data_IF_941041149395
#
_entry.id   IF_941041149395
#
_cell.length_a   1.000
_cell.length_b   1.000
_cell.length_c   1.000
_cell.angle_alpha   90.00
_cell.angle_beta   90.00
_cell.angle_gamma   90.00
#
_symmetry.space_group_name_H-M   'P 1'
#
loop_
_entity.id
_entity.type
_entity.pdbx_description
1 polymer ?
#
# COMPACT_ATOMS: atom_id res chain seq x y z
N UNK A 1 41.72 16.78 -10.62
CA UNK A 1 41.01 16.27 -11.67
C UNK A 1 39.95 15.46 -10.99
N UNK A 2 38.52 15.13 -11.54
CA UNK A 2 37.57 15.01 -11.31
C UNK A 2 37.34 13.77 -12.19
N UNK A 3 37.55 12.26 -11.56
CA UNK A 3 36.88 11.55 -11.88
C UNK A 3 35.58 11.37 -12.59
N UNK A 4 35.06 11.83 -13.36
CA UNK A 4 33.56 11.49 -14.02
C UNK A 4 33.43 9.98 -14.68
N UNK A 5 32.81 9.55 -13.62
CA UNK A 5 32.11 8.19 -13.55
C UNK A 5 31.34 7.76 -14.75
N UNK A 6 31.86 7.12 -15.71
CA UNK A 6 30.85 7.00 -17.43
C UNK A 6 30.10 5.39 -16.69
N UNK A 7 28.43 5.83 -16.74
CA UNK A 7 28.16 4.56 -16.50
C UNK A 7 28.18 3.30 -17.06
N UNK A 8 28.66 3.31 -18.21
CA UNK A 8 29.23 2.12 -19.02
C UNK A 8 30.36 1.26 -18.75
N UNK A 9 30.87 2.24 -17.24
CA UNK A 9 32.24 1.02 -16.82
C UNK A 9 31.40 0.17 -15.30
N UNK A 10 30.55 0.53 -15.29
CA UNK A 10 29.50 -0.67 -14.29
C UNK A 10 29.84 -1.76 -14.95
N UNK A 11 29.84 -1.82 -15.94
CA UNK A 11 29.39 -3.45 -16.34
C UNK A 11 28.68 -3.81 -17.01
N UNK A 12 28.29 -5.37 -17.78
CA UNK A 12 27.24 -5.51 -18.52
C UNK A 12 25.85 -5.49 -16.63
N UNK A 13 24.57 -4.52 -17.44
CA UNK A 13 23.44 -4.14 -16.55
C UNK A 13 22.95 -5.62 -17.15
N UNK A 14 22.51 -6.19 -15.87
CA UNK A 14 21.40 -7.65 -16.42
C UNK A 14 20.24 -7.64 -15.02
N UNK A 15 19.40 -7.39 -16.46
CA UNK A 15 17.57 -7.49 -15.35
C UNK A 15 16.96 -7.94 -16.43
N UNK A 16 15.95 -8.35 -16.04
CA UNK A 16 14.86 -8.66 -16.50
C UNK A 16 14.32 -8.31 -17.81
N UNK A 17 13.99 -8.73 -18.78
CA UNK A 17 13.97 -8.52 -20.45
C UNK A 17 12.09 -7.72 -20.31
N UNK A 18 12.70 -6.28 -20.61
CA UNK A 18 11.31 -4.99 -20.62
C UNK A 18 11.03 -4.83 -19.20
N UNK A 19 11.51 -5.33 -17.89
CA UNK A 19 11.16 -4.87 -16.56
C UNK A 19 11.58 -2.95 -16.74
N UNK A 20 11.94 -2.96 -17.21
CA UNK A 20 12.80 -1.07 -17.11
C UNK A 20 11.52 -0.33 -17.66
N UNK A 21 10.90 -0.55 -18.97
CA UNK A 21 10.25 -0.02 -20.15
C UNK A 21 8.28 -0.02 -18.81
N UNK A 22 8.28 -1.71 -18.20
CA UNK A 22 7.27 -1.63 -18.08
C UNK A 22 7.05 -0.82 -16.60
N UNK A 23 7.89 -0.81 -16.05
CA UNK A 23 8.35 -0.01 -14.88
C UNK A 23 8.14 2.06 -14.86
N UNK A 24 8.63 2.00 -15.90
CA UNK A 24 8.91 3.46 -16.38
C UNK A 24 7.32 3.41 -17.10
N UNK A 25 6.44 2.67 -17.77
CA UNK A 25 4.80 3.08 -17.91
C UNK A 25 4.15 3.41 -16.93
N UNK A 26 4.49 2.75 -15.26
CA UNK A 26 3.61 3.28 -14.57
C UNK A 26 3.19 4.38 -13.93
N UNK A 27 2.47 4.78 -13.06
CA UNK A 27 2.60 6.43 -12.32
C UNK A 27 3.56 5.45 -11.44
N UNK A 28 4.42 6.80 -10.88
CA UNK A 28 5.41 6.94 -10.12
C UNK A 28 5.00 6.17 -8.77
N UNK A 29 4.06 7.25 -8.19
CA UNK A 29 3.66 6.37 -6.89
C UNK A 29 2.49 5.59 -6.94
N UNK A 30 2.08 5.28 -8.06
CA UNK A 30 0.93 4.03 -8.04
C UNK A 30 -0.25 4.56 -7.86
N UNK A 31 -1.27 3.78 -7.66
CA UNK A 31 -2.90 4.35 -8.01
C UNK A 31 -3.44 3.78 -6.71
N UNK A 32 -4.86 4.59 -6.34
CA UNK A 32 -5.76 3.66 -5.77
C UNK A 32 -6.77 3.98 -5.95
N UNK A 33 -7.74 3.07 -5.91
CA UNK A 33 -9.01 2.65 -6.45
C UNK A 33 -9.93 2.46 -5.31
N UNK A 34 -10.82 3.09 -5.11
CA UNK A 34 -11.94 2.55 -4.26
C UNK A 34 -13.34 1.96 -4.78
N UNK A 35 -13.47 0.78 -4.27
CA UNK A 35 -14.84 0.07 -4.32
C UNK A 35 -15.99 0.91 -3.84
N UNK A 36 -16.05 1.81 -3.51
CA UNK A 36 -16.88 3.21 -3.26
C UNK A 36 -16.68 4.23 -3.88
N UNK A 37 -17.73 4.82 -4.66
CA UNK A 37 -17.82 6.64 -5.00
C UNK A 37 -18.71 7.03 -4.13
N UNK A 38 -19.29 6.47 -3.32
CA UNK A 38 -20.97 7.04 -2.63
C UNK A 38 -20.97 6.17 -1.60
N UNK A 39 -21.42 7.07 -0.17
CA UNK A 39 -21.67 6.85 1.27
C UNK A 39 -22.93 7.30 1.70
N UNK A 40 -23.76 7.03 2.18
CA UNK A 40 -24.90 7.40 2.82
C UNK A 40 -24.04 7.33 4.52
N UNK A 41 -24.35 9.04 4.79
CA UNK A 41 -23.87 9.60 5.87
C UNK A 41 -24.31 8.35 7.02
N UNK A 42 -23.84 7.95 8.05
CA UNK A 42 -24.01 7.00 9.46
C UNK A 42 -23.80 5.71 8.75
N UNK A 43 -23.89 5.19 7.95
CA UNK A 43 -24.35 3.39 7.34
C UNK A 43 -23.24 2.70 7.68
N UNK A 44 -23.46 1.54 7.85
CA UNK A 44 -22.15 0.51 8.98
C UNK A 44 -21.67 0.21 7.02
N UNK A 45 -20.45 0.40 6.85
CA UNK A 45 -19.96 -0.24 5.41
C UNK A 45 -19.01 -0.96 5.20
N UNK A 46 -18.63 -1.92 4.73
CA UNK A 46 -17.30 -2.44 4.28
C UNK A 46 -16.61 -1.78 3.22
N UNK A 47 -15.81 -1.15 3.32
CA UNK A 47 -14.59 -0.34 2.36
C UNK A 47 -13.89 -0.87 1.54
N UNK A 48 -13.33 -1.12 0.59
CA UNK A 48 -12.09 -2.06 0.10
C UNK A 48 -11.57 -0.71 -0.77
N UNK A 49 -10.21 -0.47 -0.44
CA UNK A 49 -8.85 0.13 -0.87
C UNK A 49 -8.01 -0.58 -1.54
N UNK A 50 -7.73 -0.46 -2.66
CA UNK A 50 -7.11 -1.16 -3.94
C UNK A 50 -5.49 -0.23 -3.87
N UNK A 51 -4.28 -0.18 -3.39
CA UNK A 51 -3.54 0.72 -3.45
C UNK A 51 -2.71 -0.39 -4.70
N UNK A 52 -2.45 -0.03 -5.85
CA UNK A 52 -1.42 -0.66 -7.03
C UNK A 52 0.17 0.05 -6.42
N UNK A 53 1.10 -0.95 -6.86
CA UNK A 53 2.54 -0.46 -5.99
C UNK A 53 2.69 0.24 -7.48
N UNK A 54 3.36 2.03 -7.62
CA UNK A 54 3.81 2.62 -8.57
C UNK A 54 5.10 2.05 -9.28
N UNK A 55 5.74 3.06 -10.33
CA UNK A 55 7.25 2.47 -10.36
C UNK A 55 8.37 2.43 -9.94
N UNK A 56 7.92 3.31 -8.55
CA UNK A 56 8.93 3.37 -7.73
C UNK A 56 9.43 1.59 -6.92
N UNK A 57 8.46 0.77 -6.97
CA UNK A 57 8.34 -0.24 -6.26
C UNK A 57 8.10 0.75 -4.36
N UNK A 58 8.17 -0.51 -3.27
CA UNK A 58 8.33 0.11 -2.05
C UNK A 58 9.10 -0.75 -1.21
N UNK A 59 10.27 -0.08 -0.74
CA UNK A 59 10.79 -0.91 0.07
C UNK A 59 10.84 -1.71 1.66
N UNK A 60 11.46 -2.35 1.61
CA UNK A 60 11.03 -2.88 3.16
C UNK A 60 10.98 -1.57 4.32
N UNK A 61 10.53 -1.59 5.25
CA UNK A 61 10.75 -0.81 6.10
C UNK A 61 9.39 0.69 5.23
N UNK A 62 9.26 0.77 3.90
CA UNK A 62 8.43 1.36 3.81
C UNK A 62 7.02 1.32 3.82
N UNK A 63 6.37 2.51 4.17
CA UNK A 63 5.05 2.47 4.84
C UNK A 63 3.65 3.27 4.05
N UNK A 64 2.63 2.60 4.02
CA UNK A 64 1.59 3.60 3.64
C UNK A 64 0.87 4.13 4.66
N UNK A 65 0.49 5.58 4.38
CA UNK A 65 -0.15 6.20 4.89
C UNK A 65 -1.45 6.62 4.79
N UNK A 66 -2.45 5.93 5.31
CA UNK A 66 -4.09 6.58 4.59
C UNK A 66 -4.40 7.28 5.57
N UNK A 67 -4.80 8.69 5.54
CA UNK A 67 -4.71 9.89 6.23
C UNK A 67 -6.33 10.26 5.99
N UNK A 68 -7.12 10.91 7.60
CA UNK A 68 -8.64 11.10 7.51
C UNK A 68 -8.80 12.53 8.24
N UNK A 69 -9.89 13.51 7.52
CA UNK A 69 -9.70 14.40 7.93
C UNK A 69 -10.49 14.32 9.50
N UNK A 70 -9.92 15.47 10.31
CA UNK A 70 -10.52 14.83 12.01
C UNK A 70 -11.74 15.18 12.53
N UNK A 71 -12.64 16.29 11.84
CA UNK A 71 -13.76 16.83 11.31
C UNK A 71 -14.40 15.60 10.30
N UNK A 72 -14.71 14.15 10.73
CA UNK A 72 -15.37 13.41 10.06
C UNK A 72 -16.34 12.49 10.93
N UNK A 73 -17.44 11.53 10.43
CA UNK A 73 -17.73 10.55 10.90
C UNK A 73 -17.28 9.03 10.97
N UNK A 74 -16.29 9.80 10.44
CA UNK A 74 -15.14 7.95 10.42
C UNK A 74 -15.16 7.43 11.85
N UNK A 75 -14.87 6.07 11.99
CA UNK A 75 -15.60 4.98 12.60
C UNK A 75 -13.80 5.15 13.61
N UNK A 76 -14.37 4.17 15.18
CA UNK A 76 -12.57 4.16 15.43
C UNK A 76 -12.35 3.03 15.36
N UNK A 77 -11.35 2.90 14.05
CA UNK A 77 -10.79 1.94 13.75
C UNK A 77 -10.06 1.08 14.68
N UNK A 78 -10.48 -0.42 14.95
CA UNK A 78 -9.40 -1.33 15.33
C UNK A 78 -8.81 -1.99 14.87
N UNK A 79 -7.35 -3.15 14.84
CA UNK A 79 -6.81 -4.38 14.27
C UNK A 79 -6.60 -5.07 15.31
N UNK A 80 -7.45 -5.30 16.68
CA UNK A 80 -7.03 -6.29 17.38
C UNK A 80 -8.01 -7.59 17.35
N UNK A 81 -9.53 -7.02 16.91
CA UNK A 81 -10.60 -8.39 16.90
C UNK A 81 -11.37 -8.07 15.44
N UNK A 82 -10.57 -9.01 14.72
CA UNK A 82 -11.28 -9.13 13.26
C UNK A 82 -12.74 -9.64 13.39
N UNK A 83 -13.49 -10.10 14.08
CA UNK A 83 -15.18 -10.46 14.33
C UNK A 83 -15.59 -9.56 14.78
N UNK A 84 -14.74 -8.27 15.55
CA UNK A 84 -15.28 -7.18 16.08
C UNK A 84 -15.73 -6.00 14.94
N UNK A 85 -16.32 -4.56 15.49
CA UNK A 85 -16.81 -3.86 14.10
C UNK A 85 -15.61 -2.77 13.87
N UNK A 86 -15.35 -2.74 12.98
CA UNK A 86 -14.52 -1.21 12.74
C UNK A 86 -13.60 -1.59 12.50
N UNK A 87 -13.31 -3.24 12.53
CA UNK A 87 -11.64 -4.06 12.23
C UNK A 87 -11.32 -3.51 10.93
N UNK A 88 -9.78 -3.12 10.32
CA UNK A 88 -9.40 -2.97 9.53
C UNK A 88 -8.35 -4.04 9.19
N UNK A 89 -8.23 -4.35 7.85
CA UNK A 89 -6.92 -5.36 7.26
C UNK A 89 -6.42 -4.77 6.25
N UNK A 90 -5.25 -5.17 6.17
CA UNK A 90 -4.27 -4.64 4.70
C UNK A 90 -3.73 -6.65 4.16
N UNK A 91 -4.06 -6.59 3.33
CA UNK A 91 -3.61 -8.14 2.34
C UNK A 91 -2.76 -7.90 1.42
N UNK A 92 -2.16 -8.45 1.51
CA UNK A 92 -0.49 -8.21 -0.13
C UNK A 92 -1.09 -8.90 -1.08
N UNK A 93 -1.44 -8.97 -2.78
CA UNK A 93 -1.48 -9.64 -3.70
C UNK A 93 0.01 -9.50 -4.47
N UNK A 94 -0.03 -10.46 -5.08
CA UNK A 94 1.44 -10.47 -6.24
C UNK A 94 0.61 -9.95 -7.57
N UNK A 95 1.24 -9.04 -8.07
CA UNK A 95 1.50 -8.70 -9.53
C UNK A 95 2.10 -9.27 -10.72
N UNK A 96 1.55 -8.95 -11.82
CA UNK A 96 2.76 -9.59 -12.65
C UNK A 96 3.78 -9.73 -12.73
N UNK A 97 4.81 -10.29 -13.44
CA UNK A 97 6.14 -10.36 -13.45
C UNK A 97 6.58 -10.46 -14.87
N UNK A 98 7.91 -10.11 -15.36
CA UNK A 98 8.56 -10.20 -16.50
C UNK A 98 9.41 -11.60 -16.11
N UNK A 99 9.43 -12.37 -17.53
CA UNK A 99 10.45 -13.04 -17.17
C UNK A 99 12.00 -12.98 -16.58
N UNK A 100 11.91 -13.58 -16.24
CA UNK A 100 13.13 -13.84 -14.77
C UNK A 100 13.08 -12.60 -13.53
N UNK A 101 12.39 -11.76 -13.71
CA UNK A 101 11.89 -11.43 -12.55
C UNK A 101 11.57 -11.74 -10.96
N UNK A 102 12.04 -11.20 -10.04
CA UNK A 102 11.68 -12.00 -8.67
C UNK A 102 10.50 -11.33 -8.31
N UNK A 103 9.61 -12.95 -7.66
CA UNK A 103 8.70 -12.25 -6.80
C UNK A 103 8.62 -11.27 -5.16
N UNK A 104 8.29 -10.29 -5.19
CA UNK A 104 7.96 -9.53 -3.65
C UNK A 104 8.02 -10.73 -2.46
N UNK A 105 9.68 -9.84 -1.44
CA UNK A 105 9.36 -10.95 -0.75
C UNK A 105 8.90 -10.61 0.69
N UNK A 106 7.65 -9.79 1.42
CA UNK A 106 7.47 -9.30 1.80
C UNK A 106 7.20 -10.45 3.14
N UNK A 107 7.07 -9.77 3.65
CA UNK A 107 6.45 -11.08 4.63
C UNK A 107 5.18 -11.02 5.84
N UNK A 108 4.90 -9.89 5.98
CA UNK A 108 4.27 -9.33 6.73
C UNK A 108 3.34 -7.67 6.28
N UNK A 109 1.93 -7.44 6.23
CA UNK A 109 1.59 -6.24 6.21
C UNK A 109 0.97 -5.93 7.94
N UNK A 110 1.83 -4.81 8.73
CA UNK A 110 1.36 -4.60 10.03
C UNK A 110 0.72 -3.27 9.84
N UNK A 111 -1.00 -3.45 10.44
CA UNK A 111 -2.14 -2.76 10.41
C UNK A 111 -1.73 -1.83 11.83
N UNK A 112 -1.87 -0.15 12.11
CA UNK A 112 -2.22 0.45 12.92
C UNK A 112 -3.14 1.51 12.85
N UNK A 113 -4.00 1.79 13.58
CA UNK A 113 -4.87 2.93 13.64
C UNK A 113 -4.39 4.32 14.87
N UNK A 114 -3.56 5.51 14.35
CA UNK A 114 -3.85 6.54 15.45
C UNK A 114 -4.91 7.32 15.24
N UNK A 115 -5.70 7.48 16.22
CA UNK A 115 -6.70 8.17 16.25
C UNK A 115 -6.65 9.76 16.06
N UNK A 116 -5.46 10.02 16.18
CA UNK A 116 -4.92 11.61 16.22
C UNK A 116 -3.70 11.65 16.38
N UNK A 117 -2.83 12.81 16.35
CA UNK A 117 -1.26 13.10 16.51
C UNK A 117 -1.12 13.55 14.81
N UNK A 118 -1.78 13.21 14.02
CA UNK A 118 -1.18 13.50 12.06
C UNK A 118 -1.42 14.95 12.23
N UNK A 119 -0.63 15.60 10.85
CA UNK A 119 -0.74 16.90 10.35
C UNK A 119 -2.05 17.41 9.95
N UNK A 120 -2.60 18.67 10.67
CA UNK A 120 -3.76 19.21 9.72
C UNK A 120 -3.93 19.60 8.76
N UNK A 121 -4.86 19.07 8.11
CA UNK A 121 -6.33 18.52 9.16
C UNK A 121 -6.43 17.35 8.78
N UNK A 122 -5.36 16.23 8.20
CA UNK A 122 -5.59 14.92 8.32
C UNK A 122 -4.96 14.37 9.57
N UNK A 123 -5.81 14.50 11.00
CA UNK A 123 -5.34 14.08 12.01
C UNK A 123 -5.16 12.58 12.70
N UNK A 124 -5.76 11.69 11.55
CA UNK A 124 -6.75 10.23 11.74
C UNK A 124 -5.84 10.00 10.72
N UNK A 125 -5.36 8.56 11.25
CA UNK A 125 -4.37 7.74 10.03
C UNK A 125 -4.34 6.06 10.55
N UNK A 126 -4.39 5.44 9.41
CA UNK A 126 -4.21 4.12 9.14
C UNK A 126 -3.11 4.14 8.67
N UNK A 127 -1.60 3.21 9.53
CA UNK A 127 -0.76 3.00 8.56
C UNK A 127 -0.13 1.84 8.50
N UNK A 128 0.12 1.30 7.16
CA UNK A 128 0.44 -0.05 7.40
C UNK A 128 2.02 0.15 6.84
N UNK A 129 2.77 -0.94 7.83
CA UNK A 129 4.36 -0.95 7.71
C UNK A 129 4.44 -2.11 6.69
N UNK A 130 5.38 -2.03 5.56
CA UNK A 130 5.29 -2.97 5.08
C UNK A 130 7.02 -3.76 5.81
N UNK A 131 6.85 -4.93 6.08
CA UNK A 131 7.44 -5.87 7.06
C UNK A 131 8.42 -6.87 6.73
N UNK A 132 9.88 -7.00 6.22
CA UNK A 132 10.68 -8.16 6.29
C UNK A 132 10.54 -8.18 4.53
N UNK A 133 11.10 -7.41 4.16
CA UNK A 133 10.91 -7.69 2.15
C UNK A 133 10.08 -6.41 1.83
N UNK A 134 10.03 -6.61 0.14
CA UNK A 134 10.12 -5.33 -0.78
C UNK A 134 8.73 -5.75 -1.47
N UNK A 135 7.75 -4.46 -1.81
CA UNK A 135 6.95 -4.64 -2.86
C UNK A 135 7.31 -4.40 -4.70
N UNK A 136 6.83 -5.45 -5.36
CA UNK A 136 7.34 -4.76 -6.74
C UNK A 136 6.44 -3.45 -7.33
N UNK A 137 6.49 -3.06 -8.82
CA UNK A 137 5.87 -2.23 -9.30
C UNK A 137 4.66 -3.17 -9.94
N UNK A 138 3.33 -2.77 -9.23
CA UNK A 138 2.10 -3.80 -9.92
C UNK A 138 1.76 -4.64 -9.13
N UNK A 139 2.63 -4.83 -8.02
CA UNK A 139 1.92 -5.35 -6.87
C UNK A 139 0.27 -4.52 -6.34
N UNK A 140 -0.10 -5.54 -5.64
CA UNK A 140 -1.15 -4.92 -5.12
C UNK A 140 -1.16 -4.59 -3.38
N UNK A 141 -1.60 -4.16 -2.53
CA UNK A 141 -2.09 -3.90 -1.18
C UNK A 141 -3.25 -3.62 -0.91
N UNK A 142 -4.58 -4.52 -0.72
CA UNK A 142 -5.95 -4.76 -0.47
C UNK A 142 -6.36 -4.11 1.03
N UNK A 143 -6.70 -3.10 1.10
CA UNK A 143 -7.03 -2.35 2.56
C UNK A 143 -8.58 -2.57 2.47
N UNK A 144 -8.51 -3.14 3.73
CA UNK A 144 -10.50 -3.25 3.73
C UNK A 144 -10.87 -2.34 5.38
N UNK A 145 -11.54 -1.52 5.16
CA UNK A 145 -12.08 -0.71 6.25
C UNK A 145 -13.16 -0.90 6.62
N UNK A 146 -13.38 -1.28 7.75
CA UNK A 146 -15.10 -2.73 8.49
C UNK A 146 -15.18 -3.66 7.82
N UNK A 147 -13.64 -4.96 7.64
CA UNK A 147 -13.76 -6.22 7.26
C UNK A 147 -14.54 -6.76 7.95
N UNK A 148 -15.35 -7.39 6.73
CA UNK A 148 -16.76 -8.60 7.45
C UNK A 148 -16.32 -9.98 7.20
N UNK A 149 -15.15 -10.68 6.75
CA UNK A 149 -14.50 -11.47 6.12
C UNK A 149 -14.71 -13.01 7.24
N UNK A 150 -14.56 -11.91 9.08
CA UNK A 150 -14.25 -13.27 10.20
C UNK A 150 -15.59 -12.56 10.79
N UNK A 151 -16.55 -11.90 10.49
CA UNK A 151 -17.71 -11.87 11.03
C UNK A 151 -18.11 -10.59 11.88
N UNK A 152 -17.28 -9.56 11.33
CA UNK A 152 -17.51 -8.17 11.66
C UNK A 152 -18.77 -7.51 11.27
N UNK A 153 -19.27 -6.77 12.36
CA UNK A 153 -20.60 -5.91 11.73
C UNK A 153 -20.05 -4.64 11.02
#
# INVERSE_FOLDING_TARGET
MSNVFDPREAGHYIAPQGLYERNKKRPFLGSVHCDRDTLVAGQWDEITLVYEVGGSGLADGAWLKLAFKFYSDWALFQTSNPAGPNYVSAEYQAGELVPGQSQATVQHLKVRFDQKGHERPFQKAIIIDIIDGYLNPGDKVIIRLGDRRQGGA
#
